data_IF_196236329409
#
_entry.id   IF_196236329409
#
_cell.length_a   1.000
_cell.length_b   1.000
_cell.length_c   1.000
_cell.angle_alpha   90.00
_cell.angle_beta   90.00
_cell.angle_gamma   90.00
#
_symmetry.space_group_name_H-M   'P 1'
#
loop_
_entity.id
_entity.type
_entity.pdbx_description
1 polymer ?
2 branched ?
3 non-polymer ?
4 water ?
#
# COMPACT_ATOMS: atom_id res chain seq x y z
N UNK A 16 2.40 -23.64 7.72
CA UNK A 16 2.03 -23.60 6.29
C UNK A 16 0.58 -23.14 6.19
N UNK A 17 0.27 -22.28 5.24
CA UNK A 17 -1.11 -21.85 5.04
C UNK A 17 -1.97 -23.00 4.47
N UNK A 18 -3.27 -22.82 4.54
CA UNK A 18 -4.18 -23.86 4.08
C UNK A 18 -4.81 -23.50 2.75
N UNK A 19 -4.29 -22.48 2.05
CA UNK A 19 -4.77 -22.14 0.69
C UNK A 19 -4.21 -23.13 -0.30
N UNK A 20 -4.70 -23.05 -1.55
CA UNK A 20 -4.12 -23.91 -2.61
C UNK A 20 -2.62 -23.80 -2.74
N UNK A 21 -2.12 -22.55 -2.73
CA UNK A 21 -0.68 -22.31 -2.69
C UNK A 21 -0.48 -21.31 -1.57
N UNK A 22 0.77 -21.10 -1.20
CA UNK A 22 1.11 -20.15 -0.15
C UNK A 22 2.20 -19.22 -0.62
N UNK A 23 1.96 -17.91 -0.54
CA UNK A 23 3.00 -16.97 -1.05
C UNK A 23 4.33 -17.15 -0.35
N UNK A 24 4.37 -17.40 0.96
CA UNK A 24 5.61 -17.53 1.68
C UNK A 24 6.43 -18.68 1.21
N UNK A 25 5.86 -19.70 0.60
CA UNK A 25 6.59 -21.00 0.40
C UNK A 25 7.89 -20.80 -0.38
N UNK A 26 9.00 -21.28 0.20
CA UNK A 26 10.29 -21.19 -0.43
C UNK A 26 10.52 -22.43 -1.33
N UNK A 27 11.52 -22.29 -2.22
CA UNK A 27 11.95 -23.39 -3.16
C UNK A 27 10.93 -23.72 -4.21
N UNK A 28 10.01 -22.81 -4.45
CA UNK A 28 9.13 -22.83 -5.64
C UNK A 28 9.84 -22.06 -6.79
N UNK A 29 10.30 -20.88 -6.47
CA UNK A 29 10.99 -20.00 -7.41
C UNK A 29 12.17 -19.40 -6.65
N UNK A 30 13.40 -19.65 -7.15
CA UNK A 30 14.54 -18.95 -6.56
C UNK A 30 14.56 -17.46 -6.86
N UNK A 31 13.93 -17.02 -7.96
CA UNK A 31 13.77 -15.58 -8.23
C UNK A 31 12.95 -14.94 -7.12
N UNK A 32 11.86 -15.60 -6.71
CA UNK A 32 11.04 -15.08 -5.61
C UNK A 32 11.81 -15.11 -4.31
N UNK A 33 12.50 -16.23 -4.01
CA UNK A 33 13.20 -16.37 -2.71
C UNK A 33 14.29 -15.33 -2.57
N UNK A 34 14.92 -14.95 -3.64
CA UNK A 34 16.00 -13.92 -3.60
C UNK A 34 15.44 -12.57 -3.13
N UNK A 35 14.22 -12.27 -3.54
CA UNK A 35 13.59 -10.98 -3.31
C UNK A 35 12.77 -10.90 -2.02
N UNK A 36 11.96 -11.92 -1.75
CA UNK A 36 11.10 -11.93 -0.55
C UNK A 36 11.92 -12.08 0.70
N UNK A 37 11.67 -11.22 1.67
CA UNK A 37 12.34 -11.33 2.98
C UNK A 37 11.30 -11.40 4.07
N UNK A 38 11.10 -12.59 4.63
CA UNK A 38 10.00 -12.82 5.57
C UNK A 38 10.18 -12.03 6.85
N UNK A 39 11.40 -11.55 7.18
CA UNK A 39 11.63 -10.76 8.37
C UNK A 39 11.17 -9.32 8.23
N UNK A 41 9.02 -5.96 8.21
CA UNK A 41 7.75 -5.51 8.87
C UNK A 41 7.16 -4.38 8.08
N UNK A 42 5.97 -4.57 7.51
CA UNK A 42 5.45 -3.58 6.58
C UNK A 42 4.77 -2.37 7.24
N UNK A 43 4.46 -2.47 8.54
CA UNK A 43 3.78 -1.36 9.26
C UNK A 43 4.66 -0.85 10.35
N UNK A 44 4.64 0.47 10.54
CA UNK A 44 5.36 1.12 11.62
C UNK A 44 4.70 0.90 12.97
N UNK A 45 5.55 0.63 13.97
CA UNK A 45 5.13 0.49 15.39
C UNK A 45 6.17 1.22 16.23
N UNK A 46 5.88 1.50 17.52
CA UNK A 46 6.89 2.12 18.37
C UNK A 46 8.11 1.18 18.49
N UNK A 47 7.88 -0.12 18.50
CA UNK A 47 8.96 -1.12 18.65
C UNK A 47 9.95 -1.00 17.48
N UNK A 48 9.42 -0.85 16.25
CA UNK A 48 10.25 -1.00 15.06
C UNK A 48 10.62 0.27 14.36
N UNK A 49 10.40 1.39 15.02
CA UNK A 49 10.52 2.69 14.35
C UNK A 49 11.91 3.27 14.15
N UNK A 50 12.95 2.67 14.74
CA UNK A 50 14.36 3.09 14.54
C UNK A 50 14.84 2.83 13.14
N UNK A 51 15.12 3.87 12.33
CA UNK A 51 15.67 3.61 11.01
C UNK A 51 17.19 3.57 11.03
N UNK A 52 17.78 2.68 10.26
CA UNK A 52 19.23 2.77 10.05
C UNK A 52 19.56 4.08 9.34
N UNK A 53 20.75 4.64 9.54
CA UNK A 53 21.12 5.90 8.93
C UNK A 53 21.02 5.89 7.42
N UNK A 54 21.49 4.83 6.75
CA UNK A 54 21.40 4.74 5.31
C UNK A 54 19.94 4.73 4.83
N UNK A 55 19.09 4.00 5.53
CA UNK A 55 17.65 4.00 5.15
C UNK A 55 17.02 5.39 5.35
N UNK A 56 17.33 6.02 6.47
CA UNK A 56 16.79 7.38 6.74
C UNK A 56 17.26 8.37 5.71
N UNK A 57 18.54 8.34 5.34
CA UNK A 57 19.03 9.31 4.38
C UNK A 57 18.42 9.09 3.00
N UNK A 58 18.27 7.82 2.64
CA UNK A 58 17.61 7.49 1.36
C UNK A 58 16.14 8.01 1.33
N UNK A 59 15.43 7.82 2.46
CA UNK A 59 14.01 8.21 2.56
C UNK A 59 13.91 9.74 2.52
N UNK A 60 14.82 10.46 3.16
CA UNK A 60 14.77 11.93 3.10
C UNK A 60 15.00 12.41 1.69
N UNK A 61 15.83 11.69 0.93
CA UNK A 61 16.10 12.10 -0.44
C UNK A 61 14.94 11.89 -1.44
N UNK A 62 13.89 11.19 -1.03
CA UNK A 62 12.77 10.99 -1.97
C UNK A 62 12.12 12.29 -2.35
N UNK A 63 11.81 13.14 -1.38
CA UNK A 63 11.14 14.43 -1.65
C UNK A 63 11.88 15.65 -1.12
N UNK A 64 13.02 15.47 -0.43
CA UNK A 64 13.99 16.55 -0.13
C UNK A 64 13.39 17.72 0.56
N UNK A 65 12.62 17.46 1.62
CA UNK A 65 12.13 18.57 2.46
C UNK A 65 13.29 19.27 3.13
N UNK A 66 13.22 20.62 3.19
CA UNK A 66 14.23 21.38 3.92
C UNK A 66 13.99 21.36 5.42
N UNK A 67 15.03 21.08 6.14
CA UNK A 67 15.03 21.10 7.60
C UNK A 67 13.77 20.40 8.25
N UNK A 68 13.61 19.08 7.93
CA UNK A 68 12.56 18.31 8.54
C UNK A 68 12.77 18.20 10.08
N UNK A 69 11.69 18.10 10.81
CA UNK A 69 11.75 17.82 12.23
C UNK A 69 12.34 16.44 12.47
N UNK A 70 13.00 16.29 13.63
CA UNK A 70 13.53 14.99 14.07
C UNK A 70 12.50 13.87 13.92
N UNK A 71 12.93 12.80 13.25
CA UNK A 71 11.97 11.75 12.91
C UNK A 71 11.45 11.01 14.12
N UNK A 72 12.35 10.76 15.05
CA UNK A 72 11.96 10.02 16.30
C UNK A 72 10.98 10.87 17.11
N UNK A 73 11.19 12.18 17.20
CA UNK A 73 10.22 13.02 17.88
C UNK A 73 8.86 12.98 17.15
N UNK A 74 8.92 13.02 15.81
CA UNK A 74 7.70 13.04 14.99
C UNK A 74 6.95 11.74 15.22
N UNK A 75 7.63 10.59 15.23
CA UNK A 75 6.99 9.30 15.43
C UNK A 75 6.44 9.16 16.87
N UNK A 76 7.14 9.66 17.87
CA UNK A 76 6.59 9.66 19.21
C UNK A 76 5.28 10.44 19.24
N UNK A 77 5.27 11.64 18.68
CA UNK A 77 4.03 12.42 18.65
C UNK A 77 2.95 11.68 17.85
N UNK A 78 3.32 11.05 16.74
CA UNK A 78 2.35 10.27 15.93
C UNK A 78 1.65 9.19 16.74
N UNK A 79 2.42 8.46 17.54
CA UNK A 79 1.82 7.38 18.33
C UNK A 79 1.22 7.80 19.66
N UNK A 80 1.14 9.11 19.89
CA UNK A 80 0.24 9.64 20.92
C UNK A 80 -1.15 9.77 20.33
N UNK A 81 -1.27 9.70 18.99
CA UNK A 81 -2.53 9.99 18.27
C UNK A 81 -3.08 8.69 17.69
N UNK A 82 -2.30 7.97 16.90
CA UNK A 82 -2.76 6.72 16.24
C UNK A 82 -2.11 5.53 16.98
N UNK A 83 -2.58 4.30 16.74
CA UNK A 83 -2.04 3.14 17.52
C UNK A 83 -0.60 2.84 17.22
N UNK A 84 0.19 2.71 18.29
CA UNK A 84 1.63 2.48 18.24
C UNK A 84 2.04 1.03 18.44
N UNK A 85 1.10 0.11 18.56
CA UNK A 85 1.47 -1.30 18.78
C UNK A 85 0.68 -2.25 17.95
N UNK A 86 0.41 -1.87 16.70
CA UNK A 86 -0.24 -2.81 15.78
C UNK A 86 0.64 -4.04 15.52
N UNK A 87 -0.01 -5.16 15.30
CA UNK A 87 0.73 -6.34 14.80
C UNK A 87 1.21 -6.07 13.39
N UNK A 88 2.54 -6.23 13.10
CA UNK A 88 2.99 -5.74 11.78
C UNK A 88 2.43 -6.49 10.59
N UNK A 89 1.94 -7.73 10.81
CA UNK A 89 1.26 -8.49 9.73
C UNK A 89 -0.25 -8.52 9.97
N UNK A 90 -0.76 -7.56 10.75
CA UNK A 90 -2.25 -7.40 10.89
C UNK A 90 -2.87 -8.71 11.34
N UNK A 91 -2.21 -9.38 12.27
CA UNK A 91 -2.79 -10.61 12.90
C UNK A 91 -2.93 -11.75 11.91
N UNK A 92 -2.10 -11.80 10.87
CA UNK A 92 -2.05 -13.00 10.01
C UNK A 92 -1.79 -14.25 10.85
N UNK A 93 -1.10 -14.17 11.98
CA UNK A 93 -0.82 -15.34 12.83
C UNK A 93 -2.07 -16.03 13.33
N UNK A 94 -3.23 -15.36 13.30
CA UNK A 94 -4.47 -15.96 13.79
C UNK A 94 -5.31 -16.61 12.73
N UNK A 95 -4.86 -16.57 11.47
CA UNK A 95 -5.66 -17.17 10.35
C UNK A 95 -4.78 -18.14 9.60
N UNK A 96 -5.39 -19.13 8.94
CA UNK A 96 -4.57 -20.11 8.16
C UNK A 96 -4.61 -19.85 6.70
N UNK A 97 -5.51 -19.03 6.14
CA UNK A 97 -5.50 -18.75 4.69
C UNK A 97 -6.12 -17.36 4.49
N UNK A 98 -5.30 -16.34 4.41
CA UNK A 98 -5.84 -14.99 4.19
C UNK A 98 -5.75 -14.66 2.74
N UNK A 99 -6.91 -14.43 2.12
CA UNK A 99 -6.99 -14.13 0.67
C UNK A 99 -7.27 -12.63 0.50
N UNK A 100 -6.49 -12.03 -0.38
CA UNK A 100 -6.63 -10.60 -0.55
C UNK A 100 -6.79 -10.22 -2.01
N UNK A 101 -7.62 -9.20 -2.22
CA UNK A 101 -7.74 -8.53 -3.52
C UNK A 101 -7.04 -7.20 -3.44
N UNK A 102 -6.14 -6.89 -4.34
CA UNK A 102 -5.52 -5.56 -4.46
C UNK A 102 -6.11 -4.95 -5.68
N UNK A 103 -6.76 -3.80 -5.52
CA UNK A 103 -7.53 -3.18 -6.62
C UNK A 103 -6.86 -1.88 -6.99
N UNK A 104 -6.25 -1.83 -8.15
CA UNK A 104 -5.73 -0.66 -8.75
C UNK A 104 -6.76 0.17 -9.44
N UNK A 105 -6.33 1.18 -10.18
CA UNK A 105 -7.22 2.22 -10.65
C UNK A 105 -7.52 2.20 -12.15
N UNK A 106 -7.03 1.18 -12.82
CA UNK A 106 -7.12 1.13 -14.29
C UNK A 106 -8.56 1.09 -14.77
N UNK A 107 -8.77 1.76 -15.92
CA UNK A 107 -10.02 1.68 -16.64
C UNK A 107 -10.27 0.30 -17.27
N UNK A 108 -9.31 -0.64 -17.20
CA UNK A 108 -9.64 -2.04 -17.54
C UNK A 108 -10.72 -2.65 -16.61
N UNK A 109 -11.02 -1.98 -15.49
CA UNK A 109 -12.13 -2.44 -14.64
C UNK A 109 -13.50 -2.07 -15.21
N UNK A 110 -13.55 -1.10 -16.13
CA UNK A 110 -14.89 -0.70 -16.65
C UNK A 110 -15.54 -1.84 -17.39
N UNK A 111 -16.79 -2.16 -16.99
CA UNK A 111 -17.56 -3.29 -17.57
C UNK A 111 -16.89 -4.61 -17.38
N UNK A 112 -16.01 -4.72 -16.38
CA UNK A 112 -15.39 -6.02 -16.09
C UNK A 112 -16.33 -6.91 -15.29
N UNK A 113 -17.26 -6.32 -14.56
CA UNK A 113 -18.15 -7.06 -13.64
C UNK A 113 -17.37 -7.86 -12.60
N UNK A 114 -16.21 -7.36 -12.19
CA UNK A 114 -15.40 -8.04 -11.17
C UNK A 114 -15.82 -7.79 -9.76
N UNK A 115 -16.88 -7.02 -9.52
CA UNK A 115 -17.18 -6.60 -8.12
C UNK A 115 -17.42 -7.75 -7.16
N UNK A 116 -18.30 -8.71 -7.52
CA UNK A 116 -18.54 -9.80 -6.57
C UNK A 116 -17.26 -10.63 -6.31
N UNK A 117 -16.48 -10.91 -7.33
CA UNK A 117 -15.28 -11.68 -7.05
C UNK A 117 -14.22 -10.88 -6.21
N UNK A 118 -14.12 -9.57 -6.42
CA UNK A 118 -13.27 -8.76 -5.60
C UNK A 118 -13.77 -8.83 -4.16
N UNK A 119 -15.08 -8.64 -3.92
CA UNK A 119 -15.62 -8.58 -2.55
C UNK A 119 -15.58 -9.89 -1.80
N UNK A 120 -15.40 -10.99 -2.51
CA UNK A 120 -15.31 -12.30 -1.86
C UNK A 120 -14.05 -12.52 -1.06
N UNK A 121 -13.06 -11.65 -1.15
CA UNK A 121 -11.79 -11.84 -0.44
C UNK A 121 -11.86 -11.37 0.99
N UNK A 122 -10.99 -11.89 1.85
CA UNK A 122 -10.95 -11.49 3.26
C UNK A 122 -10.54 -10.05 3.42
N UNK A 123 -9.47 -9.65 2.72
CA UNK A 123 -9.09 -8.23 2.68
C UNK A 123 -9.27 -7.73 1.25
N UNK A 124 -9.70 -6.48 1.14
CA UNK A 124 -9.77 -5.75 -0.17
C UNK A 124 -9.01 -4.44 0.05
N UNK A 125 -7.95 -4.28 -0.71
CA UNK A 125 -7.03 -3.13 -0.56
C UNK A 125 -7.18 -2.25 -1.76
N UNK A 126 -7.47 -0.97 -1.53
CA UNK A 126 -7.66 0.02 -2.59
C UNK A 126 -6.65 1.14 -2.40
N UNK A 128 -5.42 5.54 -3.37
CA UNK A 128 -5.56 6.90 -3.96
C UNK A 128 -7.00 7.38 -3.81
N UNK A 129 -7.54 8.08 -4.79
CA UNK A 129 -8.89 8.65 -4.63
C UNK A 129 -9.95 7.72 -5.27
N UNK A 130 -9.60 6.48 -5.57
CA UNK A 130 -10.49 5.59 -6.30
C UNK A 130 -11.82 5.38 -5.51
N UNK A 131 -12.96 5.63 -6.14
CA UNK A 131 -14.27 5.51 -5.49
C UNK A 131 -14.84 4.12 -5.71
N UNK A 132 -15.76 3.66 -4.84
CA UNK A 132 -16.61 2.52 -5.16
C UNK A 132 -18.02 2.91 -5.50
N UNK A 133 -18.48 4.08 -4.95
CA UNK A 133 -19.92 4.43 -5.08
C UNK A 133 -20.26 4.66 -6.55
N UNK A 134 -21.25 3.89 -7.02
CA UNK A 134 -21.66 3.93 -8.43
C UNK A 134 -20.79 3.09 -9.35
N UNK A 135 -19.82 2.35 -8.82
CA UNK A 135 -18.93 1.47 -9.60
C UNK A 135 -18.96 0.05 -9.04
N UNK A 136 -19.90 -0.26 -8.15
CA UNK A 136 -19.78 -1.49 -7.37
C UNK A 136 -19.87 -2.75 -8.20
N UNK A 137 -20.62 -2.78 -9.29
CA UNK A 137 -20.67 -4.00 -10.08
C UNK A 137 -19.30 -4.33 -10.68
N UNK A 138 -18.48 -3.34 -10.97
CA UNK A 138 -17.14 -3.56 -11.54
C UNK A 138 -16.07 -3.69 -10.51
N UNK A 139 -16.10 -2.89 -9.40
CA UNK A 139 -14.95 -2.84 -8.54
C UNK A 139 -15.25 -3.30 -7.13
N UNK A 140 -16.51 -3.63 -6.87
CA UNK A 140 -16.93 -4.10 -5.52
C UNK A 140 -17.33 -2.95 -4.62
N UNK A 141 -17.93 -3.33 -3.48
CA UNK A 141 -18.27 -2.35 -2.45
C UNK A 141 -17.47 -2.50 -1.18
N UNK A 142 -16.68 -3.57 -1.05
CA UNK A 142 -15.95 -3.81 0.20
C UNK A 142 -14.57 -3.12 0.13
N UNK A 143 -14.18 -2.52 1.27
CA UNK A 143 -12.79 -2.08 1.44
C UNK A 143 -12.40 -2.41 2.84
N UNK A 144 -11.31 -3.15 3.05
CA UNK A 144 -10.76 -3.28 4.41
C UNK A 144 -9.63 -2.31 4.65
N UNK A 145 -8.83 -2.00 3.62
CA UNK A 145 -7.63 -1.20 3.80
C UNK A 145 -7.48 -0.32 2.62
N UNK A 146 -7.08 0.93 2.79
CA UNK A 146 -6.99 1.88 1.63
C UNK A 146 -5.74 2.70 1.78
N UNK A 147 -4.85 2.62 0.79
CA UNK A 147 -3.56 3.33 0.82
C UNK A 147 -3.73 4.75 0.34
N UNK A 148 -3.18 5.70 1.11
CA UNK A 148 -3.27 7.13 0.78
C UNK A 148 -1.96 7.80 1.10
N UNK A 149 -1.84 9.03 0.65
CA UNK A 149 -0.82 10.00 1.13
C UNK A 149 -1.48 11.36 1.14
N UNK A 150 -0.89 12.40 1.68
CA UNK A 150 -1.70 13.64 1.87
C UNK A 150 -2.22 14.21 0.56
N UNK A 151 -1.41 14.05 -0.51
CA UNK A 151 -1.69 14.57 -1.83
C UNK A 151 -2.62 13.67 -2.60
N UNK A 152 -2.96 12.53 -2.08
CA UNK A 152 -3.88 11.58 -2.77
C UNK A 152 -4.75 10.89 -1.73
N UNK A 153 -5.73 11.62 -1.25
CA UNK A 153 -6.63 11.20 -0.17
C UNK A 153 -8.06 11.49 -0.60
N UNK A 154 -8.96 10.60 -0.21
CA UNK A 154 -10.41 10.97 -0.24
C UNK A 154 -10.98 10.43 1.06
N UNK A 155 -12.12 11.05 1.48
CA UNK A 155 -12.73 10.53 2.71
C UNK A 155 -13.10 9.05 2.55
N UNK A 156 -12.92 8.30 3.62
CA UNK A 156 -13.15 6.86 3.64
C UNK A 156 -14.31 6.46 4.47
N UNK A 157 -14.98 5.38 4.10
CA UNK A 157 -16.04 4.86 5.01
C UNK A 157 -15.44 4.47 6.35
N UNK A 158 -16.29 4.56 7.39
CA UNK A 158 -15.73 4.53 8.75
C UNK A 158 -15.08 3.21 9.18
N UNK A 159 -15.47 2.13 8.54
CA UNK A 159 -14.89 0.79 8.81
C UNK A 159 -13.50 0.55 8.21
N UNK A 160 -13.13 1.37 7.23
CA UNK A 160 -11.91 1.16 6.42
C UNK A 160 -10.67 1.56 7.20
N UNK A 161 -9.65 0.69 7.22
CA UNK A 161 -8.36 1.13 7.75
C UNK A 161 -7.66 1.98 6.72
N UNK A 163 -4.22 3.31 5.33
CA UNK A 163 -2.76 3.04 5.38
C UNK A 163 -2.08 4.27 4.79
N UNK A 164 -1.52 5.10 5.65
CA UNK A 164 -0.75 6.26 5.17
C UNK A 164 0.56 5.75 4.66
N UNK A 165 0.95 6.14 3.46
CA UNK A 165 2.29 5.83 2.90
C UNK A 165 3.12 7.07 2.98
N UNK A 166 4.12 7.12 3.85
CA UNK A 166 4.79 8.42 4.11
C UNK A 166 6.04 8.47 3.24
N UNK A 167 6.14 9.56 2.46
CA UNK A 167 7.25 9.81 1.57
C UNK A 167 8.18 10.91 2.06
N UNK A 168 7.79 11.51 3.17
CA UNK A 168 8.56 12.62 3.81
C UNK A 168 8.06 12.78 5.24
N UNK A 169 8.84 13.46 6.09
CA UNK A 169 8.49 13.69 7.49
C UNK A 169 7.12 14.38 7.59
N UNK A 170 6.89 15.35 6.71
CA UNK A 170 5.58 16.12 6.76
C UNK A 170 4.40 15.17 6.57
N UNK A 171 4.56 14.03 5.89
CA UNK A 171 3.38 13.14 5.71
C UNK A 171 2.92 12.60 7.07
N UNK A 172 3.89 12.29 7.95
CA UNK A 172 3.55 11.85 9.31
C UNK A 172 2.99 12.97 10.13
N UNK A 173 3.56 14.17 10.00
CA UNK A 173 2.99 15.34 10.71
C UNK A 173 1.55 15.62 10.20
N UNK A 174 1.27 15.36 8.90
CA UNK A 174 -0.07 15.56 8.37
C UNK A 174 -1.09 14.66 9.02
N UNK A 175 -0.75 13.41 9.33
CA UNK A 175 -1.71 12.53 10.04
C UNK A 175 -2.06 13.13 11.36
N UNK A 176 -1.05 13.60 12.10
CA UNK A 176 -1.29 14.25 13.40
C UNK A 176 -2.20 15.46 13.23
N UNK A 177 -1.84 16.33 12.31
CA UNK A 177 -2.59 17.57 12.08
C UNK A 177 -3.98 17.32 11.59
N UNK A 178 -4.18 16.45 10.64
CA UNK A 178 -5.43 16.33 9.97
C UNK A 178 -6.49 15.65 10.87
N UNK A 179 -6.05 14.98 11.92
CA UNK A 179 -6.97 14.37 12.90
C UNK A 179 -7.11 15.25 14.13
N UNK A 180 -6.40 16.39 14.23
CA UNK A 180 -6.39 17.22 15.45
C UNK A 180 -6.50 18.69 15.02
N UNK A 181 -5.40 19.43 15.02
CA UNK A 181 -5.41 20.87 14.87
C UNK A 181 -5.71 21.38 13.47
N UNK A 182 -5.47 20.58 12.43
CA UNK A 182 -5.79 21.07 11.09
C UNK A 182 -4.94 22.22 10.63
N UNK A 183 -3.64 22.17 10.97
CA UNK A 183 -2.69 23.26 10.62
C UNK A 183 -1.94 23.08 9.29
N UNK A 184 -1.81 21.86 8.78
CA UNK A 184 -1.08 21.60 7.52
C UNK A 184 -2.10 21.51 6.41
N UNK A 185 -2.01 22.49 5.50
CA UNK A 185 -2.91 22.54 4.35
C UNK A 185 -2.18 22.56 2.98
N UNK A 186 -0.86 22.48 3.00
CA UNK A 186 -0.06 22.47 1.76
C UNK A 186 1.22 21.78 1.98
N UNK A 187 1.58 20.93 1.02
CA UNK A 187 2.90 20.30 0.97
C UNK A 187 3.60 20.84 -0.29
N UNK A 188 3.71 20.04 -1.36
CA UNK A 188 4.09 20.54 -2.67
C UNK A 188 2.86 20.93 -3.49
N UNK A 189 1.68 20.53 -3.03
CA UNK A 189 0.38 20.92 -3.56
C UNK A 189 -0.57 21.11 -2.34
N UNK A 190 -1.78 21.64 -2.54
CA UNK A 190 -2.74 21.71 -1.43
C UNK A 190 -3.10 20.28 -0.96
N UNK A 191 -3.28 20.14 0.38
CA UNK A 191 -3.70 18.86 0.97
C UNK A 191 -4.83 19.18 1.97
N UNK A 192 -5.66 18.18 2.26
CA UNK A 192 -6.82 18.45 3.16
C UNK A 192 -6.32 18.86 4.52
N UNK A 193 -6.86 19.92 5.10
CA UNK A 193 -6.46 20.34 6.45
C UNK A 193 -7.03 19.39 7.48
N UNK A 194 -8.17 18.79 7.22
CA UNK A 194 -8.83 17.84 8.14
C UNK A 194 -9.27 16.60 7.37
N UNK A 195 -9.26 15.47 8.06
CA UNK A 195 -9.92 14.23 7.51
C UNK A 195 -10.81 13.73 8.62
N UNK A 196 -11.76 12.89 8.19
CA UNK A 196 -12.79 12.34 9.09
C UNK A 196 -12.42 10.96 9.61
N UNK A 197 -11.35 10.34 9.10
CA UNK A 197 -10.95 9.00 9.50
C UNK A 197 -10.71 8.94 11.01
N UNK A 198 -11.24 7.94 11.67
CA UNK A 198 -11.00 7.80 13.15
C UNK A 198 -9.52 7.44 13.36
N UNK A 199 -8.92 8.04 14.40
CA UNK A 199 -7.48 7.82 14.68
C UNK A 199 -7.17 6.34 14.86
N UNK A 200 -8.08 5.58 15.49
CA UNK A 200 -7.84 4.17 15.70
C UNK A 200 -7.81 3.32 14.43
N UNK A 201 -8.30 3.86 13.36
CA UNK A 201 -8.31 3.14 12.05
C UNK A 201 -7.08 3.45 11.21
N UNK A 202 -6.09 4.19 11.73
CA UNK A 202 -4.95 4.58 10.92
C UNK A 202 -3.78 3.64 11.15
N UNK A 203 -3.14 3.30 10.01
CA UNK A 203 -1.95 2.43 9.93
C UNK A 203 -0.91 3.19 9.16
N UNK A 204 0.38 2.90 9.44
CA UNK A 204 1.47 3.68 8.79
C UNK A 204 2.38 2.70 8.07
N UNK A 205 2.50 2.83 6.76
CA UNK A 205 3.42 2.01 5.94
C UNK A 205 4.86 2.30 6.40
N UNK A 206 5.65 1.26 6.65
CA UNK A 206 6.97 1.50 7.27
C UNK A 206 7.96 2.06 6.19
N UNK A 207 8.65 3.19 6.46
CA UNK A 207 9.67 3.68 5.51
C UNK A 207 10.67 2.65 5.10
N UNK A 208 11.11 1.79 6.05
CA UNK A 208 12.12 0.80 5.69
C UNK A 208 11.56 -0.23 4.69
N UNK A 209 10.24 -0.45 4.75
CA UNK A 209 9.63 -1.38 3.80
C UNK A 209 9.55 -0.72 2.43
N UNK A 210 9.35 0.58 2.36
CA UNK A 210 9.46 1.27 1.07
C UNK A 210 10.83 1.03 0.43
N UNK A 211 11.88 1.16 1.24
CA UNK A 211 13.23 1.01 0.69
C UNK A 211 13.50 -0.45 0.28
N UNK A 212 12.96 -1.45 1.06
CA UNK A 212 13.03 -2.89 0.68
C UNK A 212 12.34 -3.10 -0.65
N UNK A 213 11.18 -2.50 -0.86
CA UNK A 213 10.54 -2.66 -2.19
C UNK A 213 11.47 -2.10 -3.27
N UNK A 214 11.98 -0.90 -3.06
CA UNK A 214 12.84 -0.27 -4.05
C UNK A 214 14.12 -1.06 -4.33
N UNK A 215 14.81 -1.50 -3.33
CA UNK A 215 16.13 -2.14 -3.50
C UNK A 215 15.96 -3.55 -3.96
N UNK A 216 15.07 -4.33 -3.34
CA UNK A 216 15.01 -5.77 -3.59
C UNK A 216 14.04 -6.15 -4.67
N UNK A 217 12.89 -5.48 -4.74
CA UNK A 217 11.90 -5.83 -5.78
C UNK A 217 12.11 -5.02 -7.03
N UNK A 218 12.44 -3.73 -6.92
CA UNK A 218 12.64 -2.90 -8.11
C UNK A 218 14.08 -2.82 -8.54
N UNK A 219 15.02 -3.32 -7.73
CA UNK A 219 16.46 -3.33 -8.08
C UNK A 219 16.87 -1.89 -8.45
N UNK A 220 16.38 -0.89 -7.73
CA UNK A 220 16.79 0.46 -7.96
C UNK A 220 16.19 1.20 -9.12
N UNK A 221 15.20 0.68 -9.82
CA UNK A 221 14.56 1.30 -10.96
C UNK A 221 13.46 2.22 -10.59
N UNK A 222 13.53 3.45 -11.08
CA UNK A 222 12.66 4.60 -10.75
C UNK A 222 13.33 5.44 -9.68
N UNK A 223 12.77 6.60 -9.37
CA UNK A 223 13.26 7.40 -8.24
C UNK A 223 12.85 6.74 -6.90
N UNK A 224 11.61 6.16 -6.87
CA UNK A 224 11.14 5.39 -5.75
C UNK A 224 9.87 4.65 -6.25
N UNK A 225 9.32 3.70 -5.44
CA UNK A 225 8.25 2.82 -5.99
C UNK A 225 6.91 3.56 -6.11
N UNK A 226 6.11 3.18 -7.09
CA UNK A 226 4.71 3.66 -7.22
C UNK A 226 3.88 3.08 -6.08
N UNK A 227 2.76 3.73 -5.82
CA UNK A 227 1.83 3.24 -4.80
C UNK A 227 1.31 1.85 -5.20
N UNK A 228 1.06 1.63 -6.47
CA UNK A 228 0.56 0.32 -6.88
C UNK A 228 1.53 -0.78 -6.51
N UNK A 229 2.80 -0.63 -6.80
CA UNK A 229 3.70 -1.73 -6.50
C UNK A 229 3.97 -1.79 -4.99
N UNK A 230 3.91 -0.67 -4.27
CA UNK A 230 4.02 -0.74 -2.79
C UNK A 230 2.85 -1.54 -2.23
N UNK A 231 1.67 -1.39 -2.83
CA UNK A 231 0.49 -2.13 -2.35
C UNK A 231 0.64 -3.62 -2.60
N UNK A 232 1.15 -3.95 -3.78
CA UNK A 232 1.34 -5.39 -4.11
C UNK A 232 2.33 -6.08 -3.15
N UNK A 233 3.51 -5.46 -2.96
CA UNK A 233 4.51 -6.15 -2.12
C UNK A 233 4.05 -6.19 -0.67
N UNK A 234 3.37 -5.15 -0.19
CA UNK A 234 2.75 -5.17 1.14
C UNK A 234 1.84 -6.40 1.25
N UNK A 235 0.99 -6.58 0.23
CA UNK A 235 0.05 -7.71 0.27
C UNK A 235 0.73 -9.08 0.24
N UNK A 236 1.89 -9.21 -0.41
CA UNK A 236 2.62 -10.47 -0.38
C UNK A 236 3.03 -10.85 1.01
N UNK A 237 3.25 -9.86 1.88
CA UNK A 237 3.64 -10.12 3.28
C UNK A 237 2.45 -10.35 4.19
N UNK A 238 1.36 -9.62 3.99
CA UNK A 238 0.21 -9.74 4.91
C UNK A 238 -0.77 -10.82 4.53
N UNK A 239 -0.69 -11.34 3.31
CA UNK A 239 -1.68 -12.31 2.79
C UNK A 239 -1.00 -13.59 2.40
N UNK A 240 -1.80 -14.67 2.30
CA UNK A 240 -1.34 -15.96 1.71
C UNK A 240 -1.61 -16.14 0.27
N UNK A 241 -2.64 -15.43 -0.24
CA UNK A 241 -3.10 -15.55 -1.62
C UNK A 241 -3.49 -14.13 -2.03
N UNK A 242 -2.97 -13.68 -3.18
CA UNK A 242 -3.18 -12.30 -3.67
C UNK A 242 -3.66 -12.35 -5.09
N UNK A 243 -4.76 -11.66 -5.36
CA UNK A 243 -5.32 -11.43 -6.68
C UNK A 243 -5.30 -9.94 -6.99
N UNK A 244 -4.80 -9.58 -8.15
CA UNK A 244 -4.72 -8.18 -8.61
C UNK A 244 -5.79 -7.88 -9.63
N UNK A 245 -6.41 -6.73 -9.43
CA UNK A 245 -7.48 -6.21 -10.33
C UNK A 245 -7.12 -4.77 -10.64
N UNK A 246 -7.42 -4.27 -11.85
CA UNK A 246 -7.23 -2.82 -12.12
C UNK A 246 -5.77 -2.44 -12.27
N UNK A 247 -4.90 -3.40 -12.56
CA UNK A 247 -3.49 -3.04 -12.92
C UNK A 247 -3.24 -3.14 -14.41
N UNK A 248 -2.41 -2.26 -14.91
CA UNK A 248 -2.05 -2.26 -16.34
C UNK A 248 -3.01 -1.47 -17.20
N UNK A 249 -2.72 -1.49 -18.48
CA UNK A 249 -3.58 -0.81 -19.46
C UNK A 249 -4.87 -1.65 -19.72
N UNK A 250 -5.81 -1.07 -20.46
CA UNK A 250 -6.93 -1.83 -20.97
C UNK A 250 -6.54 -2.55 -22.23
N UNK A 251 -7.48 -3.28 -22.80
CA UNK A 251 -7.22 -4.12 -24.00
C UNK A 251 -6.89 -3.27 -25.23
N UNK A 252 -7.13 -1.97 -25.20
CA UNK A 252 -6.87 -1.06 -26.35
C UNK A 252 -5.56 -0.35 -26.14
N UNK A 253 -4.89 -0.60 -25.02
CA UNK A 253 -3.63 0.02 -24.67
C UNK A 253 -3.74 1.34 -23.98
N UNK A 254 -4.93 1.73 -23.49
CA UNK A 254 -5.15 3.00 -22.81
C UNK A 254 -4.91 2.87 -21.32
N UNK A 255 -4.31 3.91 -20.76
CA UNK A 255 -4.07 4.09 -19.36
C UNK A 255 -4.95 5.24 -18.91
N UNK A 256 -6.04 4.91 -18.26
CA UNK A 256 -6.91 5.97 -17.70
C UNK A 256 -7.51 5.37 -16.46
N UNK A 257 -8.17 6.14 -15.63
CA UNK A 257 -8.82 5.61 -14.41
C UNK A 257 -10.22 5.18 -14.65
N UNK A 258 -10.71 4.21 -13.89
CA UNK A 258 -12.07 3.66 -14.16
C UNK A 258 -13.19 4.65 -13.93
N UNK A 259 -12.96 5.65 -13.10
CA UNK A 259 -14.07 6.54 -12.68
C UNK A 259 -14.05 7.89 -13.37
N UNK A 260 -13.00 8.22 -14.14
CA UNK A 260 -12.74 9.65 -14.63
C UNK A 260 -11.92 9.49 -15.86
N UNK A 272 7.24 10.26 -14.96
CA UNK A 272 8.66 10.43 -14.66
C UNK A 272 9.20 10.40 -13.22
N UNK A 273 8.53 9.64 -12.31
CA UNK A 273 8.99 9.35 -10.94
C UNK A 273 9.25 7.79 -10.67
N UNK A 274 8.37 7.05 -11.31
CA UNK A 274 8.36 5.56 -11.16
C UNK A 274 8.78 4.95 -12.54
N UNK A 275 9.39 3.80 -12.53
CA UNK A 275 9.64 3.03 -13.78
C UNK A 275 8.52 2.03 -13.92
N UNK A 276 7.44 2.46 -14.56
CA UNK A 276 6.21 1.67 -14.65
C UNK A 276 6.49 0.42 -15.49
N UNK A 277 7.37 0.45 -16.47
CA UNK A 277 7.60 -0.76 -17.27
C UNK A 277 8.30 -1.79 -16.38
N UNK A 278 9.29 -1.39 -15.57
CA UNK A 278 10.00 -2.37 -14.73
C UNK A 278 9.05 -2.92 -13.69
N UNK A 279 8.23 -2.05 -13.09
CA UNK A 279 7.26 -2.52 -12.05
C UNK A 279 6.24 -3.50 -12.65
N UNK A 280 5.75 -3.17 -13.84
CA UNK A 280 4.80 -4.05 -14.57
C UNK A 280 5.40 -5.41 -14.70
N UNK A 281 6.67 -5.48 -15.14
CA UNK A 281 7.35 -6.74 -15.36
C UNK A 281 7.51 -7.58 -14.07
N UNK A 282 7.69 -6.90 -12.94
CA UNK A 282 7.72 -7.63 -11.65
C UNK A 282 6.40 -8.32 -11.42
N UNK A 283 5.26 -7.63 -11.64
CA UNK A 283 3.99 -8.29 -11.47
C UNK A 283 3.73 -9.41 -12.45
N UNK A 284 4.18 -9.23 -13.69
CA UNK A 284 4.03 -10.28 -14.69
C UNK A 284 4.81 -11.52 -14.23
N UNK A 285 6.03 -11.32 -13.74
CA UNK A 285 6.84 -12.47 -13.29
C UNK A 285 6.17 -13.15 -12.07
N UNK A 286 5.68 -12.35 -11.11
CA UNK A 286 4.99 -12.90 -9.96
C UNK A 286 3.82 -13.79 -10.41
N UNK A 287 3.06 -13.32 -11.40
CA UNK A 287 1.90 -14.11 -11.89
C UNK A 287 2.37 -15.42 -12.54
N UNK A 288 3.46 -15.35 -13.30
CA UNK A 288 3.99 -16.50 -14.01
C UNK A 288 4.40 -17.62 -13.06
N UNK A 289 4.82 -17.29 -11.84
CA UNK A 289 5.20 -18.30 -10.83
C UNK A 289 4.10 -18.54 -9.83
N UNK A 290 2.88 -18.07 -10.13
CA UNK A 290 1.68 -18.35 -9.30
C UNK A 290 1.77 -17.80 -7.92
N UNK A 291 2.57 -16.75 -7.72
CA UNK A 291 2.60 -16.04 -6.43
C UNK A 291 1.49 -14.99 -6.30
N UNK A 292 0.96 -14.56 -7.45
CA UNK A 292 -0.29 -13.73 -7.52
C UNK A 292 -1.03 -14.27 -8.73
N UNK A 293 -2.31 -13.84 -8.81
CA UNK A 293 -3.08 -13.97 -10.05
C UNK A 293 -3.41 -12.57 -10.51
N UNK A 294 -3.37 -12.29 -11.81
CA UNK A 294 -3.77 -10.99 -12.39
C UNK A 294 -5.03 -11.15 -13.20
N UNK A 295 -6.01 -10.33 -12.89
CA UNK A 295 -7.27 -10.29 -13.65
C UNK A 295 -7.18 -9.06 -14.55
N UNK A 296 -7.17 -9.34 -15.87
CA UNK A 296 -6.81 -8.32 -16.85
C UNK A 296 -7.94 -7.35 -17.10
N UNK A 297 -9.19 -7.74 -16.81
CA UNK A 297 -10.34 -6.83 -17.13
C UNK A 297 -10.53 -6.70 -18.65
N UNK A 298 -10.95 -5.49 -19.05
CA UNK A 298 -11.51 -5.24 -20.41
C UNK A 298 -10.57 -4.40 -21.26
#
# INVERSE_FOLDING_TARGET
>A
ELSENFKKLXKYPYRPCTCTRCIEEQRVSAWFDERFNRSXQPLLTAKNAHLEEDTYKWWLRLQREKQPNNLNDTIRELFQVVPGNVDPLLEKRLVSCRRCAVVGNSGNLKESYYGPQIDSHDFVLRXNKAPTEGFEADVGSKTTHHFVYPESFRELAQEVSXILVPFKTTDLEWVISATTTGRISHTYVPVPAKIKVKKEKILIYHPAFIKYVFDRWLQGHGRYPSTGILSVIFSLHICDEVDLYGFGADSKGNWHHYWENNPSAGAFRKTGVHDGDFESNVTTILASINKIRIFKGR
#
